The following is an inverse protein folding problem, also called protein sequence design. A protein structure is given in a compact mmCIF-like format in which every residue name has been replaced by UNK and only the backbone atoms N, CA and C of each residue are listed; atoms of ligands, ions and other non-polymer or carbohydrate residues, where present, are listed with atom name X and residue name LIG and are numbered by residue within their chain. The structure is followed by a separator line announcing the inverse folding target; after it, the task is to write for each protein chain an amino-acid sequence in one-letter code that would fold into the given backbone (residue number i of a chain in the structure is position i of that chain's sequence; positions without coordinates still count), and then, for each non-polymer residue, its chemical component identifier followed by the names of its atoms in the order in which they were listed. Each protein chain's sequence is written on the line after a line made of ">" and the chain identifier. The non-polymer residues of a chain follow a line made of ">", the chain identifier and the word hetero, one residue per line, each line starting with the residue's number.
data_IF_837581103057
#
_entry.id   IF_837581103057
#
_cell.length_a   1.000
_cell.length_b   1.000
_cell.length_c   1.000
_cell.angle_alpha   90.00
_cell.angle_beta   90.00
_cell.angle_gamma   90.00
#
_symmetry.space_group_name_H-M   'P 1'
#
loop_
_entity.id
_entity.type
_entity.pdbx_description
1 polymer ?
#
# COMPACT_ATOMS: atom_id res chain seq x y z
N UNK A 1 -18.41 17.52 8.20
CA UNK A 1 -16.85 18.07 8.20
C UNK A 1 -16.68 17.56 6.19
N UNK A 2 -16.40 18.95 5.80
CA UNK A 2 -16.29 18.96 4.78
C UNK A 2 -15.05 18.49 4.17
N UNK A 3 -15.18 17.35 3.74
CA UNK A 3 -14.29 16.20 3.24
C UNK A 3 -13.88 16.85 1.66
N UNK A 4 -12.71 17.35 1.59
CA UNK A 4 -12.65 18.10 -0.09
C UNK A 4 -12.02 16.98 -0.48
N UNK A 5 -11.99 15.78 -0.10
CA UNK A 5 -11.60 14.68 -1.24
C UNK A 5 -12.42 14.00 -2.06
N UNK A 6 -11.90 13.66 -2.98
CA UNK A 6 -12.65 12.89 -4.14
C UNK A 6 -12.36 11.59 -3.94
N UNK A 7 -13.24 10.55 -2.84
CA UNK A 7 -13.30 9.41 -2.56
C UNK A 7 -13.38 8.80 -3.63
N UNK A 8 -14.46 9.37 -4.20
CA UNK A 8 -14.78 8.67 -5.37
C UNK A 8 -14.23 8.29 -6.71
N UNK A 9 -13.04 8.80 -7.29
CA UNK A 9 -12.04 9.10 -7.75
C UNK A 9 -10.41 8.25 -7.53
N UNK A 10 -10.82 7.32 -6.08
CA UNK A 10 -9.99 6.50 -5.48
C UNK A 10 -9.95 5.12 -6.43
N UNK A 11 -8.74 4.92 -7.04
CA UNK A 11 -8.55 3.24 -7.46
C UNK A 11 -7.92 2.22 -6.33
N UNK A 12 -9.39 1.67 -5.95
CA UNK A 12 -8.65 0.69 -4.82
C UNK A 12 -8.65 -0.87 -5.81
N UNK A 13 -6.92 -0.76 -5.52
CA UNK A 13 -6.46 -2.27 -6.38
C UNK A 13 -6.71 -3.60 -5.28
N UNK A 14 -7.19 -4.46 -5.94
CA UNK A 14 -7.16 -5.83 -5.32
C UNK A 14 -5.88 -6.89 -5.58
N UNK A 15 -4.96 -6.19 -5.61
CA UNK A 15 -3.70 -6.87 -5.51
C UNK A 15 -2.49 -6.09 -4.87
N UNK A 16 -1.51 -6.88 -4.90
CA UNK A 16 0.01 -6.33 -3.94
C UNK A 16 0.67 -5.17 -4.75
N UNK A 17 1.02 -4.05 -4.18
CA UNK A 17 1.94 -3.76 -5.04
C UNK A 17 3.27 -3.23 -4.54
N UNK A 18 4.20 -3.67 -4.85
CA UNK A 18 5.59 -3.09 -4.50
C UNK A 18 5.80 -3.76 -2.95
N UNK A 19 6.65 -5.31 -3.29
CA UNK A 19 7.77 -5.91 -2.22
C UNK A 19 7.95 -6.74 -2.86
N UNK A 20 9.34 -7.80 -2.89
CA UNK A 20 9.82 -8.68 -3.40
C UNK A 20 9.34 -9.70 -2.99
N UNK A 21 8.50 -10.05 -1.55
CA UNK A 21 7.67 -11.21 -0.66
C UNK A 21 6.15 -10.86 -0.96
N UNK A 22 5.74 -9.99 -1.65
CA UNK A 22 4.91 -9.24 -1.26
C UNK A 22 3.75 -10.91 -2.01
N UNK A 23 3.96 -11.05 -2.48
CA UNK A 23 2.83 -12.46 -3.51
C UNK A 23 3.05 -13.42 -2.13
N UNK A 24 3.66 -13.69 -0.89
CA UNK A 24 3.68 -14.47 0.14
C UNK A 24 3.13 -13.65 1.15
N UNK A 25 2.56 -12.51 0.90
CA UNK A 25 1.89 -11.62 2.27
C UNK A 25 0.16 -11.99 1.97
N UNK A 26 -0.71 -12.71 3.03
CA UNK A 26 -1.68 -12.43 2.56
C UNK A 26 -2.72 -10.85 3.10
N UNK A 27 -2.25 -10.37 3.40
CA UNK A 27 -2.55 -8.97 3.98
C UNK A 27 -2.57 -8.18 2.46
N UNK A 28 -3.29 -7.58 2.23
CA UNK A 28 -2.63 -6.60 0.73
C UNK A 28 -3.77 -5.62 0.67
N UNK A 29 -3.87 -4.31 0.69
CA UNK A 29 -4.83 -2.94 0.14
C UNK A 29 -3.24 -2.62 -0.42
N UNK A 30 -4.17 -1.58 -1.88
CA UNK A 30 -3.36 -0.81 -2.39
C UNK A 30 -4.51 0.36 -3.48
N UNK A 31 -4.04 1.38 -3.26
CA UNK A 31 -4.92 2.34 -3.86
C UNK A 31 -4.31 3.44 -4.52
N UNK A 32 -5.03 3.65 -5.99
CA UNK A 32 -4.33 4.73 -6.70
C UNK A 32 -4.84 5.96 -6.38
N UNK A 33 -4.04 7.13 -6.10
CA UNK A 33 -4.77 7.94 -6.08
C UNK A 33 -4.82 9.07 -7.59
N UNK A 34 -6.10 9.89 -7.33
CA UNK A 34 -5.77 10.74 -8.67
C UNK A 34 -5.15 11.71 -8.92
N UNK A 35 -4.36 11.86 -8.05
CA UNK A 35 -2.87 13.10 -8.46
C UNK A 35 -1.75 12.44 -8.44
N UNK A 36 -1.42 10.46 -8.73
CA UNK A 36 -0.87 10.24 -9.09
C UNK A 36 0.20 9.66 -7.88
N UNK A 37 -0.42 9.05 -6.72
CA UNK A 37 0.38 8.53 -5.61
C UNK A 37 -0.36 7.13 -5.82
N UNK A 38 0.50 6.26 -5.18
CA UNK A 38 0.06 4.58 -4.92
C UNK A 38 0.55 4.35 -3.71
N UNK A 39 -0.58 4.37 -2.74
CA UNK A 39 -0.72 3.65 -1.51
C UNK A 39 -0.29 1.98 -1.25
N UNK A 40 0.33 1.52 -1.05
CA UNK A 40 0.11 0.02 -0.75
C UNK A 40 1.04 -0.46 0.35
N UNK A 41 -0.32 -1.59 1.24
CA UNK A 41 0.16 -1.86 2.42
C UNK A 41 0.13 -3.27 2.32
N UNK A 42 1.17 -4.14 2.79
CA UNK A 42 1.48 -5.19 2.77
C UNK A 42 1.44 -5.80 4.43
N UNK A 43 1.09 -7.04 4.57
CA UNK A 43 1.06 -7.63 5.98
C UNK A 43 1.21 -9.30 6.02
N UNK A 44 0.95 -9.95 6.70
CA UNK A 44 0.77 -11.44 7.19
C UNK A 44 2.14 -12.01 6.20
N UNK A 45 3.07 -11.43 5.66
CA UNK A 45 4.23 -12.73 5.28
C UNK A 45 4.28 -14.09 6.07
N UNK A 46 3.91 -14.94 5.23
CA UNK A 46 3.75 -16.29 5.59
C UNK A 46 4.67 -17.16 4.87
N UNK A 47 5.18 -17.80 5.52
CA UNK A 47 6.52 -19.34 5.24
C UNK A 47 5.51 -20.07 5.10
N UNK A 48 5.01 -21.17 4.28
CA UNK A 48 4.48 -22.46 3.95
C UNK A 48 4.89 -23.02 4.09
N UNK A 49 6.18 -23.24 4.54
CA UNK A 49 7.00 -24.32 4.65
C UNK A 49 6.86 -24.67 5.83
N UNK A 50 7.27 -23.94 6.89
CA UNK A 50 7.42 -23.72 8.67
C UNK A 50 5.96 -23.57 9.07
N UNK A 51 5.19 -22.94 8.31
CA UNK A 51 3.21 -22.50 8.53
C UNK A 51 3.67 -21.15 9.75
N UNK A 52 4.14 -20.95 9.24
CA UNK A 52 4.56 -19.38 10.44
C UNK A 52 4.65 -18.04 9.92
N UNK A 53 4.19 -16.93 10.62
CA UNK A 53 3.90 -15.44 9.95
C UNK A 53 4.85 -14.83 10.20
N UNK A 54 6.12 -14.26 9.65
CA UNK A 54 7.09 -13.58 9.51
C UNK A 54 7.20 -11.72 9.84
N UNK A 55 7.94 -11.58 10.03
CA UNK A 55 8.00 -9.76 10.38
C UNK A 55 8.50 -9.79 8.73
N UNK A 56 7.80 -8.66 8.03
CA UNK A 56 8.33 -7.75 6.76
C UNK A 56 9.64 -7.12 7.10
N UNK A 57 10.26 -7.10 7.98
CA UNK A 57 11.46 -6.83 8.58
C UNK A 57 11.43 -5.78 9.61
N UNK A 58 12.59 -5.88 10.38
CA UNK A 58 12.97 -4.49 11.60
C UNK A 58 11.40 -4.83 12.79
N UNK A 59 10.88 -5.68 12.92
CA UNK A 59 9.71 -5.94 14.41
C UNK A 59 8.09 -5.38 13.60
N UNK A 60 8.83 -5.58 12.49
CA UNK A 60 6.99 -5.44 12.28
C UNK A 60 6.32 -6.30 10.75
N UNK A 61 5.34 -6.26 11.48
CA UNK A 61 4.52 -7.54 10.65
C UNK A 61 3.73 -6.70 8.99
N UNK A 62 3.43 -5.76 8.90
CA UNK A 62 2.66 -4.73 8.70
C UNK A 62 3.58 -3.40 7.81
N UNK A 63 3.18 -2.60 6.85
CA UNK A 63 3.98 -1.79 6.24
C UNK A 63 3.49 -1.23 5.35
N UNK A 64 2.85 0.04 5.41
CA UNK A 64 2.39 0.93 4.11
C UNK A 64 3.91 1.96 3.41
N UNK A 65 3.24 1.71 2.32
CA UNK A 65 4.44 2.71 1.51
C UNK A 65 3.89 3.84 0.44
N UNK A 66 4.58 4.56 0.33
CA UNK A 66 4.12 5.46 -0.77
C UNK A 66 4.69 6.12 -1.97
N UNK A 67 4.48 5.84 -3.07
CA UNK A 67 5.05 5.80 -3.87
C UNK A 67 4.14 6.93 -4.88
N UNK A 68 5.53 7.38 -5.85
CA UNK A 68 5.19 8.24 -7.15
C UNK A 68 4.40 7.21 -8.58
N UNK A 69 3.60 7.53 -8.81
CA UNK A 69 3.23 6.85 -10.14
C UNK A 69 3.03 8.16 -11.67
N UNK A 70 3.55 7.64 -12.78
CA UNK A 70 2.88 8.61 -13.84
C UNK A 70 1.42 8.08 -14.58
N UNK A 71 0.68 7.43 -13.51
CA UNK A 71 -0.68 7.27 -14.14
C UNK A 71 -0.78 6.45 -15.16
N UNK A 72 0.36 5.55 -15.65
CA UNK A 72 0.17 4.63 -16.76
C UNK A 72 -0.17 3.22 -15.61
N UNK A 73 -0.63 2.31 -16.45
CA UNK A 73 -1.33 0.57 -16.09
C UNK A 73 0.09 -0.43 -16.70
N UNK A 74 0.56 -0.90 -16.33
CA UNK A 74 0.97 -2.11 -16.96
C UNK A 74 -0.07 -3.22 -17.51
N UNK A 75 0.48 -4.13 -19.09
CA UNK A 75 -0.76 -4.78 -19.46
C UNK A 75 -1.40 -5.68 -18.37
N UNK A 76 -0.58 -5.96 -17.36
CA UNK A 76 -1.36 -7.17 -16.10
C UNK A 76 -2.44 -5.76 -15.40
N UNK A 77 -2.54 -4.56 -15.38
CA UNK A 77 -3.76 -4.26 -14.75
C UNK A 77 -3.19 -3.44 -13.56
N UNK A 78 -1.77 -3.53 -12.93
CA UNK A 78 -1.23 -2.80 -12.28
C UNK A 78 -0.53 -1.27 -12.77
N UNK A 79 -0.70 -0.44 -11.56
CA UNK A 79 0.22 0.89 -11.69
C UNK A 79 1.18 1.18 -12.40
N UNK A 80 2.41 1.51 -12.64
CA UNK A 80 3.43 1.87 -13.60
C UNK A 80 4.13 2.85 -12.31
N UNK A 81 4.77 2.18 -11.47
CA UNK A 81 5.43 2.74 -10.44
C UNK A 81 6.88 3.56 -10.90
N UNK A 82 7.20 4.92 -11.06
CA UNK A 82 7.93 5.55 -11.31
C UNK A 82 9.71 5.41 -11.29
N UNK A 83 9.89 5.43 -10.03
CA UNK A 83 11.59 4.95 -10.19
C UNK A 83 11.32 4.31 -8.38
N UNK A 84 10.71 3.47 -7.82
CA UNK A 84 10.33 2.67 -6.54
C UNK A 84 10.89 3.47 -5.43
N UNK A 85 11.24 4.55 -5.48
CA UNK A 85 11.61 5.81 -4.53
C UNK A 85 9.95 5.80 -3.80
N UNK A 86 10.12 5.22 -2.45
CA UNK A 86 9.51 5.34 -1.10
C UNK A 86 9.27 7.27 -0.77
N UNK A 87 8.57 7.51 -0.51
CA UNK A 87 8.47 8.66 -0.31
C UNK A 87 7.34 9.11 1.06
N UNK A 88 7.16 8.17 1.45
CA UNK A 88 6.40 7.79 2.70
C UNK A 88 6.36 6.46 3.29
N UNK A 89 6.39 6.22 4.98
CA UNK A 89 6.37 5.33 5.71
C UNK A 89 5.59 5.05 6.35
N UNK A 90 4.86 3.78 7.00
CA UNK A 90 4.23 3.68 8.43
C UNK A 90 4.28 2.01 8.57
N UNK A 91 4.97 1.47 9.86
CA UNK A 91 5.29 0.49 10.01
C UNK A 91 3.75 0.21 11.06
N UNK A 92 3.47 -1.35 11.22
CA UNK A 92 2.28 -2.09 12.17
C UNK A 92 2.70 -3.12 12.81
N UNK A 93 1.82 -3.85 13.28
CA UNK A 93 1.61 -4.97 14.05
C UNK A 93 0.65 -5.53 14.28
N UNK A 94 -0.53 -5.03 13.93
CA UNK A 94 -1.61 -5.69 13.86
C UNK A 94 -2.93 -4.80 12.27
N UNK A 95 -3.64 -6.35 11.54
CA UNK A 95 -4.27 -5.73 10.53
C UNK A 95 -5.08 -4.47 10.69
N UNK A 96 -5.57 -4.35 11.73
CA UNK A 96 -6.64 -3.19 11.76
C UNK A 96 -6.18 -2.09 12.18
N UNK A 97 -4.67 -2.25 11.99
CA UNK A 97 -3.72 -1.02 12.46
C UNK A 97 -3.72 -0.29 11.22
N UNK A 98 -2.85 -1.36 10.36
CA UNK A 98 -2.41 -1.44 9.20
C UNK A 98 -3.61 -0.98 7.95
N UNK A 99 -4.97 -1.41 8.20
CA UNK A 99 -5.99 -0.77 7.70
C UNK A 99 -6.64 0.59 7.77
N UNK A 100 -6.27 1.22 9.09
CA UNK A 100 -6.71 2.48 9.84
C UNK A 100 -5.43 3.49 9.29
N UNK A 101 -4.54 2.95 8.96
CA UNK A 101 -2.94 3.40 8.71
C UNK A 101 -3.01 3.71 7.42
N UNK A 102 -3.06 3.19 6.38
CA UNK A 102 -3.45 2.67 5.02
C UNK A 102 -4.46 3.95 4.32
N UNK A 103 -5.55 4.05 5.03
CA UNK A 103 -6.65 4.96 4.90
C UNK A 103 -6.43 6.39 5.39
N UNK A 104 -5.51 6.56 6.24
CA UNK A 104 -5.56 8.10 6.89
C UNK A 104 -4.01 8.51 5.65
N UNK A 105 -3.03 7.38 5.38
CA UNK A 105 -1.82 8.08 4.52
C UNK A 105 -2.61 8.14 3.08
N UNK A 106 -3.74 7.70 2.62
CA UNK A 106 -4.52 8.00 1.69
C UNK A 106 -4.99 9.72 1.68
N UNK A 107 -5.70 9.67 2.71
CA UNK A 107 -5.97 11.15 3.01
C UNK A 107 -4.85 11.78 3.44
N UNK A 108 -4.02 11.88 3.91
CA UNK A 108 -3.34 12.65 3.59
C UNK A 108 -2.24 13.09 2.53
N UNK A 109 -1.95 12.12 1.58
CA UNK A 109 -1.44 11.99 0.21
C UNK A 109 -2.43 12.46 -0.67
N UNK A 110 -4.08 12.33 -0.48
CA UNK A 110 -5.16 12.92 -1.35
C UNK A 110 -4.93 14.83 -1.33
N UNK A 111 -4.45 15.28 -0.66
CA UNK A 111 -3.89 16.97 -0.31
C UNK A 111 -2.82 16.96 -1.16
N UNK A 112 -2.25 16.31 -1.16
CA UNK A 112 -0.51 16.82 -1.68
C UNK A 112 -1.14 17.29 -2.98
N UNK A 113 0.04 18.62 -3.72
CA UNK A 113 -0.14 18.66 -5.24
C UNK A 113 0.89 18.06 -5.75
#
# INVERSE_FOLDING_TARGET
>A
MNDNYQFDKWVWLAHHQHHICANDCDFNLATLLPNGFLISTIGELYDRNNKIFLEIGDERFYETKVFKTNGEFKKCGCPKVDEYIELDFSAYNHPKDAQNGHILMCKNWALKN
#
